data_IF_734090049327
#
_entry.id   IF_734090049327
#
_cell.length_a   1.000
_cell.length_b   1.000
_cell.length_c   1.000
_cell.angle_alpha   90.00
_cell.angle_beta   90.00
_cell.angle_gamma   90.00
#
_symmetry.space_group_name_H-M   'P 1'
#
loop_
_entity.id
_entity.type
_entity.pdbx_description
1 polymer ?
#
# COMPACT_ATOMS: atom_id res chain seq x y z
N UNK A 1 18.99 -4.57 5.30
CA UNK A 1 18.23 -5.72 3.56
C UNK A 1 16.71 -4.80 3.40
N UNK A 2 16.85 -4.64 2.11
CA UNK A 2 15.69 -3.79 1.57
C UNK A 2 14.87 -4.85 0.75
N UNK A 3 13.52 -4.96 1.02
CA UNK A 3 12.56 -6.05 0.03
C UNK A 3 11.50 -4.76 -0.68
N UNK A 4 12.27 -5.26 -2.26
CA UNK A 4 11.56 -4.51 -3.07
C UNK A 4 10.06 -5.17 -3.02
N UNK A 5 9.14 -4.33 -3.20
CA UNK A 5 7.56 -5.29 -3.52
C UNK A 5 6.85 -4.31 -5.00
N UNK A 6 6.47 -5.01 -5.70
CA UNK A 6 5.34 -4.90 -6.91
C UNK A 6 4.78 -5.78 -7.04
N UNK A 7 3.24 -5.65 -7.24
CA UNK A 7 2.11 -6.41 -8.00
C UNK A 7 2.29 -7.18 -8.83
N UNK A 8 3.32 -6.64 -9.97
CA UNK A 8 3.76 -7.11 -11.36
C UNK A 8 4.62 -7.60 -11.48
N UNK A 9 5.14 -9.07 -11.35
CA UNK A 9 6.79 -9.82 -11.01
C UNK A 9 7.62 -9.10 -12.10
N UNK A 10 6.89 -9.44 -12.86
CA UNK A 10 7.91 -8.95 -14.09
C UNK A 10 8.82 -7.93 -14.01
N UNK A 11 7.50 -6.59 -14.01
CA UNK A 11 8.50 -5.22 -13.44
C UNK A 11 9.24 -5.10 -12.52
N UNK A 12 8.97 -5.87 -11.38
CA UNK A 12 9.28 -5.95 -9.95
C UNK A 12 11.15 -6.51 -10.34
N UNK A 13 10.70 -7.35 -10.89
CA UNK A 13 12.52 -8.26 -11.44
C UNK A 13 13.08 -7.29 -12.02
N UNK A 14 12.73 -6.40 -13.60
CA UNK A 14 13.72 -5.60 -13.99
C UNK A 14 13.87 -4.68 -13.17
N UNK A 15 13.63 -4.37 -12.59
CA UNK A 15 13.63 -2.80 -11.41
C UNK A 15 14.87 -3.59 -10.73
N UNK A 16 14.66 -4.69 -10.16
CA UNK A 16 15.64 -5.05 -9.16
C UNK A 16 17.05 -5.58 -10.04
N UNK A 17 16.57 -6.11 -11.18
CA UNK A 17 18.30 -6.14 -11.75
C UNK A 17 18.90 -4.79 -12.26
N UNK A 18 18.50 -3.41 -12.49
CA UNK A 18 18.00 -2.23 -13.39
C UNK A 18 19.31 -1.69 -11.63
N UNK A 19 19.10 -2.04 -10.49
CA UNK A 19 19.29 -1.65 -9.02
C UNK A 19 20.38 -2.37 -8.83
N UNK A 20 20.54 -3.30 -9.22
CA UNK A 20 21.88 -4.65 -8.80
C UNK A 20 23.00 -4.11 -9.70
N UNK A 21 22.79 -3.36 -10.97
CA UNK A 21 23.83 -2.68 -11.65
C UNK A 21 24.52 -1.26 -11.09
N UNK A 22 23.96 -0.92 -10.19
CA UNK A 22 24.19 0.57 -9.64
C UNK A 22 24.77 -0.15 -7.91
N UNK A 23 25.44 -1.28 -7.80
CA UNK A 23 26.78 -1.84 -6.81
C UNK A 23 25.70 -1.86 -5.56
N UNK A 24 24.28 -2.27 -5.48
CA UNK A 24 23.57 -2.74 -4.56
C UNK A 24 23.23 -4.04 -4.09
N UNK A 25 23.64 -4.76 -4.84
CA UNK A 25 22.83 -6.17 -5.39
C UNK A 25 22.82 -7.36 -4.27
N UNK A 26 23.93 -6.82 -3.23
CA UNK A 26 23.45 -7.83 -1.64
C UNK A 26 22.57 -7.50 -0.59
N UNK A 27 21.94 -6.65 -0.68
CA UNK A 27 21.10 -5.65 0.26
C UNK A 27 19.92 -5.54 -0.21
N UNK A 28 19.67 -6.15 -1.63
CA UNK A 28 18.04 -5.86 -2.32
C UNK A 28 17.81 -7.44 -2.88
N UNK A 29 16.16 -7.66 -2.07
CA UNK A 29 15.40 -9.12 -2.46
C UNK A 29 14.66 -8.47 -2.75
N UNK A 30 13.89 -9.02 -4.01
CA UNK A 30 12.48 -9.43 -4.52
C UNK A 30 11.11 -9.90 -4.15
N UNK A 31 9.98 -9.06 -4.01
CA UNK A 31 9.17 -9.97 -3.25
C UNK A 31 7.72 -9.94 -3.89
N UNK A 32 6.66 -10.63 -4.51
CA UNK A 32 5.72 -10.09 -4.98
C UNK A 32 4.68 -9.48 -3.87
N UNK A 33 3.83 -8.56 -4.03
CA UNK A 33 3.24 -7.30 -3.10
C UNK A 33 2.04 -7.16 -4.20
N UNK A 34 1.13 -7.21 -3.31
CA UNK A 34 -0.36 -6.04 -3.85
C UNK A 34 -1.22 -5.66 -2.34
N UNK A 35 -1.30 -4.67 -2.43
CA UNK A 35 -2.27 -4.20 -0.90
C UNK A 35 -3.90 -4.55 -0.96
N UNK A 36 -3.97 -4.71 -2.18
CA UNK A 36 -5.30 -4.88 -2.62
C UNK A 36 -5.46 -6.37 -2.12
N UNK A 37 -4.94 -7.43 -1.99
CA UNK A 37 -4.98 -8.56 -1.81
C UNK A 37 -4.43 -9.47 -0.30
N UNK A 38 -5.56 -9.41 0.33
CA UNK A 38 -5.06 -10.26 1.82
C UNK A 38 -4.23 -11.93 2.02
N UNK A 39 -4.15 -12.59 0.81
CA UNK A 39 -3.57 -13.62 0.86
C UNK A 39 -1.96 -12.93 0.46
N UNK A 40 -1.90 -11.86 -0.28
CA UNK A 40 -0.34 -11.50 -0.41
C UNK A 40 -0.06 -10.45 0.86
N UNK A 41 -0.33 -9.97 1.48
CA UNK A 41 -0.22 -9.39 2.98
C UNK A 41 0.20 -10.76 3.81
N UNK A 42 -0.49 -11.64 4.20
CA UNK A 42 -0.19 -12.47 4.87
C UNK A 42 1.16 -13.28 4.50
N UNK A 43 1.31 -13.49 3.06
CA UNK A 43 2.88 -14.28 1.88
C UNK A 43 3.45 -13.27 2.85
N UNK A 44 3.69 -11.98 2.60
CA UNK A 44 4.51 -10.86 2.68
C UNK A 44 5.33 -10.66 4.55
N UNK A 45 4.22 -10.48 5.20
CA UNK A 45 4.34 -10.82 6.63
C UNK A 45 4.74 -12.10 7.06
N UNK A 46 4.64 -13.37 6.85
CA UNK A 46 5.41 -14.35 7.07
C UNK A 46 6.83 -14.75 6.49
N UNK A 47 6.80 -13.97 5.18
CA UNK A 47 8.24 -14.32 4.70
C UNK A 47 9.08 -12.90 5.57
N UNK A 48 8.82 -11.65 6.07
CA UNK A 48 9.58 -10.81 6.60
C UNK A 48 9.68 -11.48 8.14
N UNK A 49 8.84 -12.24 9.00
CA UNK A 49 8.91 -12.71 10.23
C UNK A 49 9.91 -14.16 9.82
N UNK A 50 9.89 -14.42 8.69
CA UNK A 50 10.87 -16.21 8.80
C UNK A 50 12.26 -15.54 8.43
N UNK A 51 12.34 -14.54 7.55
CA UNK A 51 13.53 -14.90 6.67
C UNK A 51 14.21 -12.79 7.67
N UNK A 52 13.58 -12.40 8.68
CA UNK A 52 14.31 -11.26 9.25
C UNK A 52 13.78 -11.28 10.63
N UNK A 53 12.77 -11.55 11.18
CA UNK A 53 12.54 -11.58 12.35
C UNK A 53 11.65 -10.95 12.38
N UNK A 54 12.29 -9.37 12.23
CA UNK A 54 11.17 -7.74 12.44
C UNK A 54 11.35 -7.13 10.99
N UNK A 55 10.47 -5.90 10.88
CA UNK A 55 10.12 -5.16 9.93
C UNK A 55 10.92 -3.88 10.66
N UNK A 56 11.87 -3.40 11.06
CA UNK A 56 11.81 -1.96 11.02
C UNK A 56 11.50 -0.47 9.62
N UNK A 57 11.10 -0.70 8.81
CA UNK A 57 10.44 0.42 8.69
C UNK A 57 9.46 -0.19 7.25
N UNK A 58 8.33 0.86 7.47
CA UNK A 58 7.60 0.20 6.09
C UNK A 58 7.11 1.48 4.75
N UNK A 59 7.63 1.75 3.99
CA UNK A 59 7.41 2.47 2.97
C UNK A 59 6.08 2.38 2.11
N UNK A 60 5.12 2.86 2.67
CA UNK A 60 3.75 2.78 1.79
C UNK A 60 3.41 3.80 0.57
N UNK A 61 3.81 3.54 -0.71
CA UNK A 61 4.07 3.91 -2.20
C UNK A 61 2.97 3.35 -2.58
N UNK A 62 2.49 2.42 -2.36
CA UNK A 62 1.28 1.76 -3.30
C UNK A 62 0.29 2.69 -3.45
N UNK A 63 -0.06 3.35 -4.64
CA UNK A 63 -1.62 4.05 -4.86
C UNK A 63 -2.09 3.26 -5.64
N UNK A 64 -3.50 3.17 -5.12
CA UNK A 64 -4.67 2.03 -6.23
C UNK A 64 -5.42 3.46 -7.01
N UNK A 65 -5.22 3.79 -8.09
CA UNK A 65 -6.56 4.78 -8.70
C UNK A 65 -7.48 4.22 -8.04
N UNK A 66 -8.34 4.62 -8.07
CA UNK A 66 -9.67 4.73 -7.35
C UNK A 66 -10.55 4.42 -8.95
N UNK A 67 -11.47 3.38 -8.71
CA UNK A 67 -12.26 3.10 -10.42
C UNK A 67 -12.50 4.35 -10.95
N UNK A 68 -12.20 4.80 -12.03
CA UNK A 68 -13.46 5.69 -12.95
C UNK A 68 -14.22 5.25 -13.89
N UNK A 69 -15.44 5.55 -13.10
CA UNK A 69 -16.79 5.03 -13.46
C UNK A 69 -17.10 6.47 -14.66
N UNK A 70 -17.04 6.39 -16.25
CA UNK A 70 -17.65 7.62 -16.88
C UNK A 70 -18.83 7.11 -16.72
N UNK A 71 -19.50 8.53 -15.91
CA UNK A 71 -20.76 8.68 -15.99
C UNK A 71 -20.97 10.13 -16.63
N UNK A 72 -21.47 9.27 -17.73
CA UNK A 72 -22.02 10.03 -18.63
C UNK A 72 -21.31 11.40 -19.33
N UNK A 73 -20.74 12.11 -20.81
CA UNK A 73 -20.36 13.21 -21.03
C UNK A 73 -20.56 14.11 -19.91
N UNK A 74 -19.95 14.90 -19.19
CA UNK A 74 -19.94 16.27 -18.55
C UNK A 74 -19.93 16.38 -16.53
N UNK A 75 -19.64 14.60 -15.87
CA UNK A 75 -19.78 14.81 -14.82
C UNK A 75 -18.63 14.38 -14.63
N UNK A 76 -17.30 15.07 -13.82
CA UNK A 76 -16.45 14.27 -13.23
C UNK A 76 -16.96 14.48 -11.51
N UNK A 77 -16.93 12.94 -11.23
CA UNK A 77 -17.21 12.63 -9.95
C UNK A 77 -16.26 12.35 -9.73
N UNK A 78 -15.24 12.60 -8.88
CA UNK A 78 -13.84 11.79 -8.14
C UNK A 78 -13.58 12.61 -7.30
N UNK A 79 -13.15 11.54 -6.28
CA UNK A 79 -12.86 11.78 -4.66
C UNK A 79 -13.25 12.68 -3.41
N UNK A 80 -13.86 13.14 -3.50
CA UNK A 80 -14.50 13.78 -2.36
C UNK A 80 -15.45 13.18 -1.71
N UNK A 81 -16.08 11.85 -1.79
CA UNK A 81 -16.82 10.77 -1.10
C UNK A 81 -15.98 9.85 -0.16
N UNK A 82 -14.94 9.63 -0.45
CA UNK A 82 -14.00 8.61 -0.20
C UNK A 82 -13.09 9.25 0.95
N UNK A 83 -12.30 10.56 0.89
CA UNK A 83 -12.39 10.98 1.67
C UNK A 83 -13.22 11.64 3.34
N UNK A 84 -14.87 11.73 2.53
CA UNK A 84 -15.45 12.39 3.98
C UNK A 84 -15.76 10.87 4.54
N UNK A 85 -16.00 9.55 4.30
CA UNK A 85 -15.88 8.67 4.80
C UNK A 85 -14.70 8.25 5.79
N UNK A 86 -13.55 8.21 5.36
CA UNK A 86 -12.55 8.14 6.66
C UNK A 86 -12.49 9.10 7.43
N UNK A 87 -12.77 11.18 7.42
CA UNK A 87 -12.79 11.66 8.61
C UNK A 87 -14.10 11.23 9.78
N UNK A 88 -15.03 10.32 9.51
CA UNK A 88 -15.87 10.36 10.88
C UNK A 88 -15.80 8.57 11.61
N UNK A 89 -14.51 8.19 10.88
CA UNK A 89 -14.15 7.10 11.63
C UNK A 89 -12.77 7.20 12.54
N UNK A 90 -12.88 7.90 13.36
CA UNK A 90 -11.79 8.06 14.56
C UNK A 90 -12.59 9.56 15.59
N UNK A 91 -13.06 9.29 16.29
CA UNK A 91 -13.37 10.00 17.69
C UNK A 91 -13.71 9.28 18.88
N UNK A 92 -12.91 8.61 19.55
CA UNK A 92 -13.60 8.05 20.61
C UNK A 92 -13.98 9.09 22.00
N UNK A 93 -15.44 8.57 22.62
CA UNK A 93 -16.17 9.33 23.50
C UNK A 93 -15.83 10.60 24.19
N UNK A 94 -16.45 11.54 24.10
CA UNK A 94 -16.93 12.59 25.03
C UNK A 94 -18.07 12.60 26.00
N UNK A 95 -18.39 12.45 27.16
CA UNK A 95 -19.46 12.79 27.44
C UNK A 95 -20.04 14.48 27.45
N UNK A 96 -21.45 14.28 27.41
CA UNK A 96 -22.37 15.68 28.27
C UNK A 96 -22.21 16.56 26.86
N UNK A 97 -23.36 17.49 26.04
CA UNK A 97 -23.86 17.96 27.02
C UNK A 97 -25.29 18.26 25.86
N UNK A 98 -26.90 18.14 26.22
CA UNK A 98 -27.48 18.84 25.08
C UNK A 98 -28.27 19.85 25.84
N UNK A 99 -28.89 20.73 25.60
CA UNK A 99 -29.60 21.77 26.31
C UNK A 99 -28.83 23.34 26.61
N UNK A 100 -28.83 23.93 26.04
CA UNK A 100 -29.91 25.57 25.99
C UNK A 100 -29.34 25.66 23.90
#
# INVERSE_FOLDING_TARGET
MVVLTARDEKRGLEALESLKYSGLSDYLIFHQFDVADPESIASLTDFVKKQFGKLDILVNNAGILGATFSIAPGTEVCWLNYLYKRKHVSRPNLLGYEYL
#
